data_IF_563019706031
#
_entry.id   IF_563019706031
#
_cell.length_a   1.000
_cell.length_b   1.000
_cell.length_c   1.000
_cell.angle_alpha   90.00
_cell.angle_beta   90.00
_cell.angle_gamma   90.00
#
_symmetry.space_group_name_H-M   'P 1'
#
loop_
_entity.id
_entity.type
_entity.pdbx_description
1 polymer ?
#
# COMPACT_ATOMS: atom_id res chain seq x y z
N UNK A 1 -7.66 -1.94 -24.59
CA UNK A 1 -6.96 -3.14 -23.43
C UNK A 1 -6.99 -1.98 -22.11
N UNK A 2 -6.23 -0.88 -21.88
CA UNK A 2 -6.35 -0.17 -20.49
C UNK A 2 -7.96 -0.34 -19.57
N UNK A 3 -8.55 -0.41 -20.26
CA UNK A 3 -10.09 -0.46 -19.39
C UNK A 3 -9.93 -1.64 -18.38
N UNK A 4 -9.96 -2.60 -18.85
CA UNK A 4 -10.01 -4.39 -18.49
C UNK A 4 -9.22 -4.34 -17.34
N UNK A 5 -8.17 -3.59 -17.30
CA UNK A 5 -6.83 -3.65 -16.04
C UNK A 5 -7.97 -3.49 -14.38
N UNK A 6 -8.36 -2.09 -14.68
CA UNK A 6 -8.87 -1.18 -13.71
C UNK A 6 -9.99 -1.83 -12.77
N UNK A 7 -10.50 -3.42 -13.38
CA UNK A 7 -11.38 -4.30 -12.16
C UNK A 7 -11.14 -5.05 -12.00
N UNK A 8 -9.53 -5.51 -11.71
CA UNK A 8 -9.03 -6.88 -11.69
C UNK A 8 -9.15 -7.49 -10.31
N UNK A 9 -8.65 -6.23 -9.13
CA UNK A 9 -8.72 -6.81 -7.59
C UNK A 9 -10.02 -6.95 -7.65
N UNK A 10 -10.80 -7.06 -7.69
CA UNK A 10 -12.60 -7.49 -7.60
C UNK A 10 -13.20 -9.16 -8.10
N UNK A 11 -12.02 -9.38 -9.46
CA UNK A 11 -12.59 -10.40 -10.14
C UNK A 11 -11.23 -11.78 -10.24
N UNK A 12 -10.19 -10.95 -9.27
CA UNK A 12 -8.94 -11.96 -9.13
C UNK A 12 -9.40 -13.51 -9.63
N UNK A 13 -10.25 -13.62 -9.15
CA UNK A 13 -10.94 -15.47 -9.02
C UNK A 13 -11.19 -15.79 -10.53
N UNK A 14 -11.83 -14.89 -11.54
CA UNK A 14 -12.51 -15.09 -12.62
C UNK A 14 -11.23 -14.74 -13.89
N UNK A 15 -9.83 -14.42 -13.39
CA UNK A 15 -9.21 -14.47 -14.60
C UNK A 15 -7.82 -14.92 -14.02
N UNK A 16 -7.78 -15.82 -13.00
CA UNK A 16 -7.01 -16.66 -12.93
C UNK A 16 -4.92 -16.02 -12.31
N UNK A 17 -5.72 -14.81 -12.23
CA UNK A 17 -4.59 -14.08 -11.38
C UNK A 17 -4.36 -13.76 -10.17
N UNK A 18 -2.74 -14.39 -9.49
CA UNK A 18 -2.65 -14.39 -7.86
C UNK A 18 -2.71 -13.07 -7.58
N UNK A 19 -2.72 -12.97 -6.27
CA UNK A 19 -2.56 -11.39 -6.00
C UNK A 19 -1.35 -10.35 -6.01
N UNK A 20 -0.32 -11.43 -5.93
CA UNK A 20 1.14 -10.72 -5.93
C UNK A 20 1.20 -10.41 -7.49
N UNK A 21 0.62 -11.69 -8.63
CA UNK A 21 1.19 -11.05 -9.83
C UNK A 21 0.41 -9.78 -10.45
N UNK A 22 -1.67 -9.39 -9.73
CA UNK A 22 -1.84 -7.90 -10.10
C UNK A 22 -1.01 -6.92 -9.25
N UNK A 23 -0.29 -7.39 -8.24
CA UNK A 23 0.62 -6.17 -7.58
C UNK A 23 1.55 -5.70 -8.27
N UNK A 24 2.14 -6.55 -8.77
CA UNK A 24 3.49 -6.74 -9.90
C UNK A 24 2.83 -5.91 -11.67
N UNK A 25 1.85 -6.56 -11.92
CA UNK A 25 1.48 -5.71 -13.31
C UNK A 25 0.72 -4.20 -12.97
N UNK A 26 -0.20 -3.64 -11.96
CA UNK A 26 -0.26 -1.99 -11.32
C UNK A 26 1.45 -1.35 -11.44
N UNK A 27 2.51 -2.44 -10.59
CA UNK A 27 3.69 -1.59 -10.01
C UNK A 27 4.39 -0.83 -12.16
N UNK A 28 4.06 -2.06 -12.17
CA UNK A 28 4.99 -1.92 -13.88
C UNK A 28 3.61 -0.76 -14.78
N UNK A 29 2.40 -0.88 -14.61
CA UNK A 29 1.90 0.03 -15.28
C UNK A 29 1.88 1.65 -14.67
N UNK A 30 2.65 1.93 -13.78
CA UNK A 30 2.83 2.80 -12.57
C UNK A 30 4.41 3.47 -12.94
N UNK A 31 5.16 2.47 -13.30
CA UNK A 31 6.44 2.53 -13.76
C UNK A 31 6.34 3.30 -15.34
N UNK A 32 5.70 2.77 -16.07
CA UNK A 32 5.69 2.74 -17.68
C UNK A 32 4.57 4.15 -18.04
N UNK A 33 3.84 4.41 -17.16
CA UNK A 33 2.70 5.89 -17.89
C UNK A 33 2.59 6.59 -16.13
N UNK A 34 1.72 7.40 -16.52
CA UNK A 34 1.11 8.52 -15.33
C UNK A 34 -0.44 8.25 -15.44
N UNK A 35 -0.66 6.95 -14.31
CA UNK A 35 -2.01 6.38 -14.40
C UNK A 35 -3.15 7.35 -13.59
N UNK A 36 -4.63 7.27 -13.84
CA UNK A 36 -5.38 7.50 -13.42
C UNK A 36 -5.70 7.43 -12.18
N UNK A 37 -6.46 7.93 -10.90
CA UNK A 37 -6.67 7.57 -9.72
C UNK A 37 -7.56 5.69 -9.59
N UNK A 38 -8.15 5.42 -10.51
CA UNK A 38 -8.76 4.61 -10.67
C UNK A 38 -7.87 2.98 -10.73
N UNK A 39 -6.49 3.55 -11.29
CA UNK A 39 -5.04 2.30 -11.00
C UNK A 39 -4.46 2.97 -9.66
N UNK A 40 -3.93 3.89 -9.16
CA UNK A 40 -4.07 3.86 -7.41
C UNK A 40 -4.72 2.98 -6.70
N UNK A 41 -6.13 3.46 -6.71
CA UNK A 41 -7.01 2.61 -5.70
C UNK A 41 -7.18 1.17 -6.44
N UNK A 42 -6.72 0.65 -7.42
CA UNK A 42 -7.02 -1.09 -7.19
C UNK A 42 -5.45 -1.42 -7.26
N UNK A 43 -4.19 -0.75 -7.14
CA UNK A 43 -3.15 -0.99 -6.63
C UNK A 43 -3.09 -1.10 -5.00
N UNK A 44 -4.01 0.05 -4.58
CA UNK A 44 -4.28 0.17 -2.75
C UNK A 44 -4.95 -1.07 -2.62
N UNK A 45 -5.84 -1.58 -3.03
CA UNK A 45 -7.08 -2.31 -2.79
C UNK A 45 -6.27 -3.48 -2.44
N UNK A 46 -5.33 -4.35 -3.61
CA UNK A 46 -4.08 -5.25 -3.83
C UNK A 46 -3.11 -5.45 -2.35
N UNK A 47 -2.53 -4.48 -2.35
CA UNK A 47 -1.82 -4.27 -0.80
C UNK A 47 -2.82 -4.68 0.38
N UNK A 48 -3.63 -3.84 0.43
CA UNK A 48 -4.83 -4.42 1.60
C UNK A 48 -4.89 -5.77 1.59
N UNK A 49 -5.63 -6.21 0.89
CA UNK A 49 -5.65 -7.56 0.72
C UNK A 49 -4.44 -8.67 0.95
N UNK A 50 -3.28 -8.24 0.34
CA UNK A 50 -2.22 -9.26 1.04
C UNK A 50 -1.81 -8.96 2.14
N UNK A 51 -2.00 -7.74 3.20
CA UNK A 51 -2.00 -7.57 4.08
C UNK A 51 -3.10 -8.69 5.15
N UNK A 52 -4.58 -8.50 4.64
CA UNK A 52 -5.35 -9.78 5.38
C UNK A 52 -5.06 -11.05 5.08
N UNK A 53 -4.73 -11.34 4.03
CA UNK A 53 -4.27 -12.59 3.88
C UNK A 53 -2.81 -13.15 4.66
N UNK A 54 -2.57 -12.47 4.60
CA UNK A 54 -1.04 -12.86 5.96
C UNK A 54 -1.85 -12.98 7.37
N UNK A 55 -2.90 -12.10 7.80
CA UNK A 55 -3.39 -11.78 9.01
C UNK A 55 -4.50 -13.18 9.10
N UNK A 56 -5.28 -13.73 8.13
CA UNK A 56 -5.43 -14.56 8.28
C UNK A 56 -5.10 -15.93 8.46
N UNK A 57 -4.03 -16.00 7.95
CA UNK A 57 -3.43 -17.14 8.31
C UNK A 57 -2.89 -17.42 9.32
N UNK A 58 -2.37 -16.11 10.24
CA UNK A 58 -1.67 -16.07 11.41
C UNK A 58 -2.71 -16.15 12.33
N UNK A 59 -4.27 -15.63 12.02
CA UNK A 59 -5.02 -16.22 13.20
C UNK A 59 -5.53 -17.86 13.31
N UNK A 60 -5.68 -18.53 12.29
CA UNK A 60 -5.90 -19.93 11.85
C UNK A 60 -4.40 -20.93 12.84
N UNK A 61 -3.46 -20.50 12.64
CA UNK A 61 -1.97 -20.95 12.75
C UNK A 61 -2.04 -20.68 14.66
N UNK A 62 -2.81 -19.85 15.15
CA UNK A 62 -3.13 -19.79 16.68
C UNK A 62 -4.02 -20.45 17.37
N UNK A 63 -5.71 -20.98 16.58
CA UNK A 63 -6.14 -21.82 16.90
C UNK A 63 -6.15 -23.15 17.37
N UNK A 64 -4.97 -23.62 16.42
CA UNK A 64 -4.50 -25.46 17.17
C UNK A 64 -3.97 -25.84 18.24
N UNK A 65 -4.44 -25.75 18.81
CA UNK A 65 -4.56 -26.74 20.73
C UNK A 65 -5.18 -26.03 21.75
N UNK A 66 -6.23 -26.28 21.61
CA UNK A 66 -7.49 -26.51 23.49
C UNK A 66 -6.16 -27.32 24.34
N UNK A 67 -5.52 -26.56 24.69
CA UNK A 67 -5.94 -27.17 26.51
C UNK A 67 -4.44 -26.35 27.23
N UNK A 68 -3.59 -25.91 26.37
CA UNK A 68 -2.17 -25.61 27.13
C UNK A 68 -2.05 -23.73 27.13
N UNK A 69 -2.22 -23.05 27.98
CA UNK A 69 -1.77 -21.62 28.06
C UNK A 69 -0.59 -21.71 27.17
N UNK A 70 -0.47 -21.59 25.85
CA UNK A 70 0.97 -21.17 25.54
C UNK A 70 1.00 -19.53 25.76
N UNK A 71 2.32 -19.05 26.53
CA UNK A 71 2.82 -17.63 26.82
C UNK A 71 2.76 -17.00 25.93
N UNK A 72 2.05 -16.01 25.70
CA UNK A 72 2.23 -14.78 25.06
C UNK A 72 3.66 -14.62 23.96
N UNK A 73 3.82 -15.64 23.20
CA UNK A 73 4.98 -16.05 22.45
C UNK A 73 4.89 -14.49 21.86
N UNK A 74 5.44 -13.41 21.87
CA UNK A 74 6.51 -12.46 21.22
C UNK A 74 6.90 -12.49 20.04
N UNK A 75 6.39 -13.46 19.60
CA UNK A 75 7.41 -14.24 17.91
C UNK A 75 6.54 -12.58 16.90
N UNK A 76 8.01 -11.95 16.76
CA UNK A 76 7.91 -11.00 16.15
C UNK A 76 7.66 -11.17 14.89
N UNK A 77 6.29 -11.74 14.61
CA UNK A 77 6.19 -12.33 13.07
C UNK A 77 5.92 -11.29 12.13
N UNK A 78 7.00 -10.91 11.29
CA UNK A 78 6.84 -9.80 10.13
C UNK A 78 5.52 -10.08 9.56
N UNK A 79 4.56 -8.95 9.76
CA UNK A 79 3.64 -8.58 9.12
C UNK A 79 3.59 -8.84 7.26
N UNK A 80 4.48 -8.74 6.72
CA UNK A 80 5.46 -8.46 5.79
C UNK A 80 4.99 -9.74 4.70
N UNK A 81 4.30 -9.51 3.36
CA UNK A 81 4.04 -10.97 2.62
C UNK A 81 5.13 -11.51 2.32
N UNK A 82 5.43 -12.64 2.24
CA UNK A 82 6.65 -13.31 1.71
C UNK A 82 7.03 -12.85 0.14
N UNK A 83 6.14 -12.45 -0.26
CA UNK A 83 6.40 -11.75 -1.75
C UNK A 83 7.07 -10.71 -1.82
N UNK A 84 7.23 -9.64 -0.73
CA UNK A 84 8.27 -8.73 -0.37
C UNK A 84 9.36 -8.93 0.18
N UNK A 85 9.34 -9.84 0.86
CA UNK A 85 10.40 -10.24 2.30
C UNK A 85 11.59 -11.26 1.19
N UNK A 86 11.31 -11.94 0.40
CA UNK A 86 12.31 -12.56 -0.24
C UNK A 86 13.32 -12.57 -1.13
N UNK A 87 14.66 -12.78 -1.38
CA UNK A 87 15.55 -13.01 -2.64
C UNK A 87 15.37 -11.82 -3.52
N UNK A 88 15.31 -11.74 -4.65
CA UNK A 88 15.56 -10.90 -5.58
C UNK A 88 14.21 -9.78 -5.33
N UNK A 89 13.13 -10.60 -5.10
CA UNK A 89 11.87 -9.44 -5.17
C UNK A 89 12.04 -8.81 -4.06
N UNK A 90 12.18 -8.56 -2.88
CA UNK A 90 12.88 -7.87 -1.80
C UNK A 90 13.92 -6.25 -2.49
N UNK A 91 14.78 -6.87 -3.10
CA UNK A 91 15.63 -6.08 -3.60
C UNK A 91 14.89 -4.82 -4.87
N UNK A 92 14.26 -5.56 -5.52
CA UNK A 92 13.31 -4.80 -7.00
C UNK A 92 12.50 -3.94 -6.28
N UNK A 93 11.66 -4.59 -4.96
CA UNK A 93 10.48 -3.66 -4.12
C UNK A 93 11.11 -2.48 -3.53
N UNK A 94 12.28 -2.39 -3.17
CA UNK A 94 12.92 -1.54 -2.70
C UNK A 94 13.65 -0.32 -3.11
N UNK A 95 14.03 -1.12 -4.49
CA UNK A 95 14.54 -0.06 -5.51
C UNK A 95 13.10 1.00 -6.07
N UNK A 96 12.13 -0.15 -6.55
CA UNK A 96 10.97 0.85 -6.81
C UNK A 96 9.96 1.61 -5.81
N UNK A 97 10.33 1.42 -4.46
CA UNK A 97 9.78 1.86 -3.22
C UNK A 97 10.95 3.73 -3.48
N UNK A 98 12.03 3.58 -3.81
CA UNK A 98 13.09 4.68 -3.96
C UNK A 98 12.85 5.41 -5.15
N UNK A 99 12.20 4.72 -6.07
CA UNK A 99 11.82 5.45 -7.46
C UNK A 99 10.54 6.35 -7.58
N UNK A 100 9.39 5.06 -7.18
CA UNK A 100 8.51 6.02 -6.99
C UNK A 100 7.93 7.13 -5.93
N UNK A 101 8.87 7.35 -5.19
CA UNK A 101 9.13 8.33 -3.85
C UNK A 101 9.63 9.78 -4.51
N UNK A 102 10.76 9.49 -5.52
CA UNK A 102 10.76 10.69 -6.64
C UNK A 102 9.86 10.68 -7.27
N UNK A 103 9.25 10.04 -8.24
CA UNK A 103 8.32 10.10 -9.54
C UNK A 103 7.13 10.80 -9.01
N UNK A 104 6.42 10.19 -7.50
CA UNK A 104 5.22 10.15 -7.50
C UNK A 104 4.86 10.95 -6.18
N UNK A 105 6.02 11.13 -5.33
CA UNK A 105 5.29 11.69 -4.33
C UNK A 105 6.40 12.32 -3.46
N UNK A 106 7.24 13.45 -4.48
CA UNK A 106 7.85 14.04 -4.07
C UNK A 106 7.51 15.31 -3.12
N UNK A 107 7.81 16.07 -2.29
CA UNK A 107 7.36 17.22 -1.44
C UNK A 107 6.72 18.43 -2.00
N UNK A 108 7.63 18.52 -3.38
CA UNK A 108 7.12 19.74 -4.60
C UNK A 108 5.83 19.32 -5.19
N UNK A 109 5.47 18.39 -5.41
CA UNK A 109 4.36 17.52 -5.97
C UNK A 109 3.18 17.59 -5.36
N UNK A 110 2.70 17.75 -4.17
CA UNK A 110 1.85 17.70 -3.14
C UNK A 110 1.00 18.82 -2.88
N UNK A 111 2.10 19.60 -2.99
CA UNK A 111 1.10 21.16 -2.77
C UNK A 111 0.54 21.34 -4.20
N UNK A 112 0.70 21.20 -5.63
CA UNK A 112 0.32 21.33 -6.96
C UNK A 112 -0.80 20.35 -7.07
N UNK A 113 -0.75 19.16 -5.80
CA UNK A 113 -1.95 18.30 -6.11
C UNK A 113 -3.12 18.67 -5.73
N UNK A 114 -2.50 18.99 -3.97
CA UNK A 114 -3.58 19.65 -3.39
C UNK A 114 -4.23 20.66 -4.03
N UNK A 115 -3.92 21.65 -4.79
CA UNK A 115 -3.96 22.94 -5.43
C UNK A 115 -4.84 22.47 -6.76
N UNK A 116 -4.51 21.50 -7.28
CA UNK A 116 -5.68 20.93 -8.39
C UNK A 116 -7.02 20.10 -7.91
N UNK A 117 -7.34 19.76 -6.81
CA UNK A 117 -8.45 19.10 -6.57
C UNK A 117 -8.71 17.67 -6.61
N UNK A 118 -7.77 17.28 -7.11
CA UNK A 118 -7.87 15.94 -6.95
C UNK A 118 -7.93 15.15 -6.22
N UNK A 119 -9.00 14.67 -5.21
CA UNK A 119 -8.69 14.74 -4.20
C UNK A 119 -8.58 12.89 -4.09
N UNK A 120 -9.37 12.34 -5.31
CA UNK A 120 -9.63 10.72 -5.27
C UNK A 120 -8.01 9.91 -5.73
N UNK A 121 -7.19 10.47 -6.45
CA UNK A 121 -5.93 10.93 -6.81
C UNK A 121 -4.57 11.07 -5.40
N UNK A 122 -4.94 11.68 -5.05
CA UNK A 122 -4.00 12.22 -3.76
C UNK A 122 -4.79 10.94 -2.52
N UNK A 123 -5.59 10.39 -2.64
CA UNK A 123 -5.99 9.65 -1.49
C UNK A 123 -5.11 8.39 -1.84
N UNK A 124 -5.85 7.91 -3.27
CA UNK A 124 -5.28 6.50 -3.36
C UNK A 124 -3.65 6.62 -3.55
N UNK A 125 -3.14 7.72 -4.34
CA UNK A 125 -1.56 7.73 -3.52
C UNK A 125 -0.94 7.82 -2.36
N UNK A 126 -1.89 8.49 -1.45
CA UNK A 126 -1.55 8.32 -0.05
C UNK A 126 -1.65 7.04 0.67
N UNK A 127 -2.84 6.24 0.36
CA UNK A 127 -3.27 5.01 0.36
C UNK A 127 -2.22 3.69 0.09
N UNK A 128 -1.47 4.02 -0.97
CA UNK A 128 -0.39 3.46 -1.34
C UNK A 128 0.80 3.35 -0.81
N UNK A 129 1.24 4.74 -0.19
CA UNK A 129 2.08 5.36 0.40
C UNK A 129 2.06 5.17 1.62
N UNK A 130 0.69 4.46 2.35
CA UNK A 130 0.82 4.43 3.66
C UNK A 130 1.61 2.62 3.58
N UNK A 131 0.66 1.69 2.68
CA UNK A 131 1.55 0.01 2.80
C UNK A 131 3.18 0.63 2.40
N UNK A 132 4.15 1.43 1.52
CA UNK A 132 5.01 1.54 1.09
C UNK A 132 6.19 1.90 2.64
N UNK A 133 5.71 3.07 2.69
CA UNK A 133 6.15 3.76 3.97
C UNK A 133 5.92 4.29 4.93
N UNK A 134 4.85 3.81 5.34
CA UNK A 134 3.86 3.64 6.76
C UNK A 134 3.20 4.92 6.72
N UNK A 135 2.44 5.18 7.81
CA UNK A 135 1.60 5.82 8.35
C UNK A 135 2.16 7.43 8.70
N UNK A 136 3.27 7.45 9.21
CA UNK A 136 4.38 8.53 9.27
C UNK A 136 4.54 9.32 8.53
N UNK A 137 4.56 8.93 7.24
CA UNK A 137 5.38 9.48 5.94
C UNK A 137 4.54 10.63 5.68
N UNK A 138 5.40 11.76 5.32
CA UNK A 138 5.11 13.28 5.32
C UNK A 138 3.90 13.60 4.27
N UNK A 139 3.93 12.63 3.31
CA UNK A 139 2.89 12.33 2.37
C UNK A 139 1.31 12.35 2.78
N UNK A 140 1.60 10.91 3.35
CA UNK A 140 0.26 10.29 3.83
C UNK A 140 -0.57 11.16 5.25
N UNK A 141 0.59 11.54 6.25
CA UNK A 141 0.13 12.95 7.34
C UNK A 141 -0.53 14.19 6.64
N UNK A 142 0.05 14.73 5.64
CA UNK A 142 -0.23 16.02 4.73
C UNK A 142 -1.99 15.22 4.13
N UNK A 143 -1.97 14.33 3.06
CA UNK A 143 -3.39 13.98 2.69
C UNK A 143 -4.02 13.95 3.71
N UNK A 144 -3.78 13.52 4.99
CA UNK A 144 -4.79 12.52 5.68
C UNK A 144 -5.59 13.93 6.45
N UNK A 145 -4.73 15.06 7.06
CA UNK A 145 -5.18 16.31 7.18
C UNK A 145 -6.27 16.81 6.34
N UNK A 146 -5.50 16.95 5.07
CA UNK A 146 -6.55 17.73 4.37
C UNK A 146 -7.95 17.18 3.68
N UNK A 147 -8.02 15.75 3.94
CA UNK A 147 -9.23 15.51 3.51
C UNK A 147 -10.12 15.42 4.84
N UNK A 148 -9.53 15.76 6.12
CA UNK A 148 -9.86 15.75 7.59
C UNK A 148 -10.64 17.00 7.30
N UNK A 149 -9.86 18.10 7.01
CA UNK A 149 -10.23 19.93 6.36
C UNK A 149 -11.47 20.15 5.45
N UNK A 150 -11.31 19.22 4.44
CA UNK A 150 -12.74 19.13 3.85
C UNK A 150 -13.62 18.57 3.79
N UNK A 151 -14.09 18.29 4.83
CA UNK A 151 -14.66 16.97 5.68
C UNK A 151 -15.19 15.64 4.71
N UNK A 152 -14.21 15.36 3.73
CA UNK A 152 -14.26 13.65 2.67
C UNK A 152 -14.76 13.00 3.59
N UNK A 153 -15.89 12.22 4.26
CA UNK A 153 -15.78 11.44 4.79
C UNK A 153 -15.93 10.17 4.39
N UNK A 154 -15.93 9.64 2.86
CA UNK A 154 -15.70 8.57 2.41
C UNK A 154 -14.08 8.41 2.13
N UNK A 155 -13.54 9.80 1.71
CA UNK A 155 -12.43 9.65 0.88
C UNK A 155 -11.27 9.64 2.18
N UNK A 156 -11.50 9.71 3.37
CA UNK A 156 -10.75 9.60 4.83
C UNK A 156 -11.31 8.29 4.89
N UNK A 157 -12.36 7.89 4.99
CA UNK A 157 -12.34 6.25 5.97
C UNK A 157 -11.71 5.46 4.79
N UNK A 158 -11.73 5.40 3.75
CA UNK A 158 -10.94 4.86 2.66
C UNK A 158 -9.56 4.96 3.31
N UNK A 159 -8.90 6.00 3.62
CA UNK A 159 -7.88 6.02 3.60
C UNK A 159 -6.87 5.77 5.06
N UNK A 160 -7.89 5.90 5.97
CA UNK A 160 -7.64 5.73 7.43
C UNK A 160 -7.58 3.83 7.85
N UNK A 161 -8.56 3.34 6.63
CA UNK A 161 -8.46 1.49 6.51
C UNK A 161 -7.02 1.52 5.87
N UNK A 162 -6.19 1.68 4.59
CA UNK A 162 -5.13 1.53 4.75
C UNK A 162 -4.00 1.72 5.29
N UNK A 163 -3.90 3.29 6.24
CA UNK A 163 -3.09 3.44 7.35
C UNK A 163 -3.31 2.31 8.53
N UNK A 164 -4.48 1.54 9.03
CA UNK A 164 -4.40 0.53 10.06
C UNK A 164 -4.19 -0.75 9.92
N UNK A 165 -3.95 -0.63 8.03
CA UNK A 165 -3.79 -2.54 7.86
C UNK A 165 -2.64 -2.19 6.90
N UNK A 166 -1.40 -1.47 7.21
CA UNK A 166 -0.67 -1.24 6.13
C UNK A 166 0.60 -2.36 6.38
N UNK A 167 1.04 -2.86 5.00
CA UNK A 167 2.34 -3.96 5.07
C UNK A 167 3.76 -2.93 5.53
N UNK A 168 3.96 -1.77 5.29
CA UNK A 168 4.84 -1.41 5.69
C UNK A 168 6.33 -1.34 5.10
N UNK A 169 6.74 -1.77 4.00
CA UNK A 169 7.68 -2.16 3.21
C UNK A 169 8.98 -1.60 3.39
N UNK A 170 8.89 -0.15 3.50
CA UNK A 170 10.36 0.22 3.87
C UNK A 170 10.01 2.11 4.17
N UNK A 171 9.57 1.49 5.65
CA UNK A 171 9.57 2.80 6.73
C UNK A 171 10.29 3.98 6.57
N UNK A 172 11.89 3.54 6.83
CA UNK A 172 12.59 4.42 7.34
C UNK A 172 13.34 4.86 5.76
N UNK A 173 12.39 5.17 4.39
CA UNK A 173 13.25 5.16 3.14
C UNK A 173 13.56 6.95 3.46
N UNK A 174 12.45 7.68 3.58
CA UNK A 174 12.61 9.36 4.15
C UNK A 174 13.59 9.46 4.84
N UNK A 175 14.02 9.10 5.88
CA UNK A 175 14.76 9.24 6.91
C UNK A 175 16.83 9.13 6.22
N UNK A 176 16.44 7.71 5.54
CA UNK A 176 17.83 7.74 4.48
C UNK A 176 17.84 8.56 3.72
N UNK A 177 16.95 9.22 3.20
CA UNK A 177 17.33 10.07 2.11
C UNK A 177 17.63 11.14 2.16
N UNK A 178 17.08 11.64 3.42
CA UNK A 178 17.69 12.79 4.18
C UNK A 178 19.46 13.00 4.22
N UNK A 179 19.80 12.03 4.34
CA UNK A 179 20.83 11.89 5.38
C UNK A 179 21.86 12.19 3.99
N UNK A 180 21.71 12.02 2.91
CA UNK A 180 22.22 11.82 1.31
C UNK A 180 22.27 13.34 0.63
#
# INVERSE_FOLDING_TARGET
MLPLIGKACQHASKWDFSLESLVEMFALLLEATNPESNTWRELASCFLKLYQHEEDRLSVCLNGNEGEQIPKLSVNYNKMPKFFAEGKSRKVWRLRCKCWLKRHSAKKMLASEIASGFSELLTYKAACASHLYGQEFDYVVKVYSHLAEQNDRELLKFLKRHIENSIRLNVNIQEKLNKI
#
